data_IF_533185614516
#
_entry.id   IF_533185614516
#
_cell.length_a   1.000
_cell.length_b   1.000
_cell.length_c   1.000
_cell.angle_alpha   90.00
_cell.angle_beta   90.00
_cell.angle_gamma   90.00
#
_symmetry.space_group_name_H-M   'P 1'
#
loop_
_entity.id
_entity.type
_entity.pdbx_description
1 polymer ?
#
# COMPACT_ATOMS: atom_id res chain seq x y z
N UNK A 1 -3.43 18.42 -6.32
CA UNK A 1 -3.85 18.24 -5.40
C UNK A 1 -5.56 18.45 -5.31
N UNK A 2 -6.21 17.16 -5.52
CA UNK A 2 -7.58 17.22 -5.60
C UNK A 2 -7.87 16.03 -4.72
N UNK A 3 -7.27 14.88 -4.25
CA UNK A 3 -7.90 13.88 -3.58
C UNK A 3 -8.87 14.31 -2.17
N UNK A 4 -8.40 15.56 -1.17
CA UNK A 4 -9.25 15.92 -0.28
C UNK A 4 -9.99 16.30 -0.49
N UNK A 5 -10.46 17.23 -1.76
CA UNK A 5 -11.49 17.58 -2.12
C UNK A 5 -12.67 16.96 -2.04
N UNK A 6 -13.05 15.70 -2.06
CA UNK A 6 -13.80 14.54 -2.66
C UNK A 6 -14.17 13.52 -1.52
N UNK A 7 -14.63 13.05 -0.98
CA UNK A 7 -14.89 11.63 -0.13
C UNK A 7 -16.04 10.86 -0.68
N UNK A 8 -16.02 9.77 -0.57
CA UNK A 8 -16.89 8.56 -0.96
C UNK A 8 -17.75 8.68 0.45
N UNK A 9 -18.70 8.32 0.57
CA UNK A 9 -20.09 8.27 1.78
C UNK A 9 -20.93 6.83 1.31
N UNK A 10 -21.44 6.59 2.44
CA UNK A 10 -22.62 5.68 2.25
C UNK A 10 -23.75 6.20 2.34
N UNK A 11 -25.04 6.08 1.68
CA UNK A 11 -26.39 6.68 2.16
C UNK A 11 -26.98 5.47 2.99
N UNK A 12 -27.33 6.11 4.01
CA UNK A 12 -28.19 5.28 5.22
C UNK A 12 -27.04 4.51 5.91
N UNK A 13 -27.18 3.59 7.25
CA UNK A 13 -26.67 2.58 8.18
C UNK A 13 -25.50 1.73 7.49
N UNK A 14 -25.32 2.00 5.91
CA UNK A 14 -24.61 0.90 5.47
C UNK A 14 -22.62 1.17 5.81
N UNK A 15 -21.74 -0.31 5.56
CA UNK A 15 -20.42 -0.12 5.69
C UNK A 15 -20.25 0.11 4.28
N UNK A 16 -18.90 0.73 4.25
CA UNK A 16 -17.89 0.70 3.23
C UNK A 16 -17.01 -0.18 3.13
N UNK A 17 -17.35 -0.91 2.19
CA UNK A 17 -16.53 -2.38 2.05
C UNK A 17 -15.41 -2.23 0.88
N UNK A 18 -14.44 -2.88 0.78
CA UNK A 18 -13.30 -2.84 -0.63
C UNK A 18 -12.51 -3.67 -0.78
N UNK A 19 -12.48 -5.05 -1.33
CA UNK A 19 -12.12 -6.31 -1.87
C UNK A 19 -10.86 -5.43 -2.93
N UNK A 20 -9.54 -6.00 -2.01
CA UNK A 20 -7.96 -5.51 -2.75
C UNK A 20 -7.67 -7.01 -3.29
N UNK A 21 -7.39 -7.10 -4.55
CA UNK A 21 -6.67 -8.46 -5.25
C UNK A 21 -5.34 -7.88 -4.55
N UNK A 22 -5.06 -9.13 -4.10
CA UNK A 22 -3.54 -9.16 -3.68
C UNK A 22 -2.26 -10.43 -3.34
N UNK A 23 -1.34 -10.47 -3.30
CA UNK A 23 -0.51 -11.71 -3.54
C UNK A 23 -0.64 -12.50 -1.97
N UNK A 24 -0.62 -13.49 -1.87
CA UNK A 24 -0.64 -14.71 -0.88
C UNK A 24 0.78 -14.06 -0.81
N UNK A 25 0.93 -14.17 1.15
CA UNK A 25 2.43 -14.66 1.24
C UNK A 25 3.36 -13.56 1.77
N UNK A 26 2.62 -12.24 0.66
CA UNK A 26 3.35 -10.79 1.40
C UNK A 26 2.85 -9.71 2.55
N UNK A 27 3.44 -9.16 2.78
CA UNK A 27 3.01 -8.09 3.81
C UNK A 27 2.94 -6.83 2.74
N UNK A 28 1.68 -6.40 3.40
CA UNK A 28 0.79 -5.19 2.64
C UNK A 28 0.68 -3.71 3.92
N UNK A 29 1.20 -2.61 3.50
CA UNK A 29 0.87 -1.13 3.89
C UNK A 29 -0.22 -0.49 3.30
N UNK A 30 -1.28 -0.44 4.38
CA UNK A 30 -2.34 0.03 3.72
C UNK A 30 -2.55 1.29 4.31
N UNK A 31 -2.76 2.64 3.54
CA UNK A 31 -3.37 4.06 3.71
C UNK A 31 -4.40 4.01 3.56
N UNK A 32 -5.31 5.01 4.39
CA UNK A 32 -6.27 5.40 4.36
C UNK A 32 -6.22 7.24 4.22
N UNK A 33 -7.04 7.73 3.49
CA UNK A 33 -6.44 9.17 3.18
C UNK A 33 -8.32 9.31 3.65
N UNK A 34 -8.63 10.68 4.98
CA UNK A 34 -9.33 11.04 4.78
C UNK A 34 -9.83 12.34 4.95
N UNK A 35 -10.77 12.87 4.87
CA UNK A 35 -10.81 14.31 4.93
C UNK A 35 -12.63 14.90 5.70
N UNK A 36 -12.78 15.37 6.57
CA UNK A 36 -13.95 16.03 7.66
C UNK A 36 -14.49 17.35 6.16
N UNK A 37 -15.13 17.16 4.85
CA UNK A 37 -15.45 17.90 3.93
C UNK A 37 -16.81 18.20 3.78
N UNK A 38 -18.12 17.20 5.07
CA UNK A 38 -19.13 17.57 5.13
C UNK A 38 -19.60 19.19 5.91
N UNK A 39 -19.79 19.61 5.51
CA UNK A 39 -20.10 21.58 6.59
C UNK A 39 -21.56 20.90 7.54
N UNK A 40 -21.51 20.19 7.96
CA UNK A 40 -22.66 19.76 8.57
C UNK A 40 -22.04 19.23 10.23
N UNK A 41 -21.07 18.22 9.62
CA UNK A 41 -19.87 17.77 10.82
C UNK A 41 -18.96 19.55 11.35
N UNK A 42 -19.19 19.61 12.56
CA UNK A 42 -19.34 20.76 13.04
C UNK A 42 -18.41 20.38 14.80
N UNK A 43 -18.34 19.42 15.05
CA UNK A 43 -17.45 18.77 16.53
C UNK A 43 -17.73 17.80 16.36
N UNK A 44 -16.62 17.47 17.03
CA UNK A 44 -16.01 15.73 17.98
C UNK A 44 -17.12 14.74 18.03
N UNK A 45 -17.02 13.46 17.54
CA UNK A 45 -18.25 12.37 17.81
C UNK A 45 -19.36 12.69 16.89
N UNK A 46 -19.51 13.83 15.90
CA UNK A 46 -20.39 13.69 14.90
C UNK A 46 -20.19 12.90 13.79
N UNK A 47 -19.17 12.12 13.45
CA UNK A 47 -18.79 11.06 12.53
C UNK A 47 -17.87 10.51 13.47
N UNK A 48 -18.00 9.05 13.40
CA UNK A 48 -17.48 8.20 14.20
C UNK A 48 -17.15 7.21 13.41
N UNK A 49 -16.28 5.80 13.17
CA UNK A 49 -16.46 4.93 12.38
C UNK A 49 -15.25 4.23 12.78
N UNK A 50 -15.14 2.69 12.68
CA UNK A 50 -14.33 1.49 12.96
C UNK A 50 -14.21 1.24 11.75
N UNK A 51 -12.66 1.31 12.02
CA UNK A 51 -12.03 0.61 10.17
C UNK A 51 -11.58 -1.35 10.82
N UNK A 52 -11.53 -1.76 9.70
CA UNK A 52 -11.71 -3.17 9.96
C UNK A 52 -10.75 -3.65 8.39
N UNK A 53 -10.05 -4.34 8.84
CA UNK A 53 -9.04 -5.24 7.72
C UNK A 53 -9.04 -6.98 8.22
N UNK A 54 -9.72 -6.88 7.07
CA UNK A 54 -9.87 -8.95 7.14
C UNK A 54 -10.60 -9.20 8.42
N UNK A 55 -11.51 -8.50 8.47
CA UNK A 55 -12.26 -8.95 10.21
C UNK A 55 -12.09 -8.63 11.03
N UNK A 56 -10.89 -7.88 11.30
CA UNK A 56 -10.01 -7.48 12.42
C UNK A 56 -10.90 -6.05 12.77
N UNK A 57 -11.32 -5.64 13.78
CA UNK A 57 -11.11 -4.31 13.84
C UNK A 57 -9.45 -3.86 14.47
N UNK A 58 -9.11 -2.09 13.96
CA UNK A 58 -8.20 -2.00 14.17
C UNK A 58 -8.16 -0.70 15.11
N UNK A 59 -8.94 0.06 14.99
CA UNK A 59 -9.05 1.58 15.33
C UNK A 59 -10.14 2.15 14.75
N UNK A 60 -10.85 2.98 15.79
CA UNK A 60 -11.65 4.24 15.85
C UNK A 60 -11.47 5.51 15.11
N UNK A 61 -12.33 6.12 14.31
CA UNK A 61 -11.67 7.36 13.72
C UNK A 61 -12.89 8.09 13.84
N UNK A 62 -12.29 9.41 14.43
CA UNK A 62 -13.29 10.57 14.34
C UNK A 62 -12.55 11.35 13.65
N UNK A 63 -12.45 11.75 12.28
CA UNK A 63 -11.87 13.01 11.86
C UNK A 63 -11.91 14.12 12.27
N UNK A 64 -12.49 14.83 12.95
CA UNK A 64 -12.74 16.27 13.42
C UNK A 64 -12.43 16.03 14.51
N UNK A 65 -12.15 15.18 15.67
CA UNK A 65 -11.31 15.69 16.70
C UNK A 65 -9.69 15.41 16.47
N UNK A 66 -9.52 14.51 15.27
CA UNK A 66 -8.13 14.70 15.05
C UNK A 66 -7.85 15.62 14.26
N UNK A 67 -8.31 16.63 13.27
CA UNK A 67 -7.55 17.34 12.16
C UNK A 67 -9.05 18.40 12.44
N UNK A 68 -10.13 18.59 12.62
CA UNK A 68 -10.88 19.92 12.26
C UNK A 68 -11.41 19.51 10.96
N UNK A 69 -12.73 20.50 10.50
CA UNK A 69 -12.82 20.29 9.35
C UNK A 69 -11.94 20.72 8.16
N UNK A 70 -11.76 20.14 7.19
CA UNK A 70 -11.41 20.95 5.96
C UNK A 70 -9.90 20.65 5.69
N UNK A 71 -9.69 19.71 6.67
CA UNK A 71 -8.03 19.26 6.87
C UNK A 71 -7.91 17.89 6.53
N UNK A 72 -6.72 17.76 5.42
CA UNK A 72 -6.07 16.05 5.40
C UNK A 72 -6.04 15.34 6.67
N UNK A 73 -6.30 14.14 7.25
CA UNK A 73 -6.18 13.38 7.78
C UNK A 73 -5.97 11.71 7.20
N UNK A 74 -4.54 11.33 7.52
CA UNK A 74 -4.02 10.06 6.80
C UNK A 74 -3.57 9.19 7.91
N UNK A 75 -3.89 7.61 8.27
CA UNK A 75 -3.58 6.81 8.80
C UNK A 75 -3.43 5.36 8.22
N UNK A 76 -2.64 4.43 8.74
CA UNK A 76 -2.06 3.75 8.10
C UNK A 76 -1.87 2.39 9.22
N UNK A 77 -2.01 1.01 8.58
CA UNK A 77 -1.84 -0.27 9.12
C UNK A 77 -1.30 -1.19 8.03
N UNK A 78 -0.21 -2.19 8.75
CA UNK A 78 0.81 -3.35 8.20
C UNK A 78 0.33 -4.50 8.08
N UNK A 79 -0.87 -4.78 7.40
CA UNK A 79 -0.80 -6.50 7.59
C UNK A 79 0.00 -7.47 6.73
N UNK A 80 0.61 -8.05 8.30
CA UNK A 80 1.35 -9.03 7.73
C UNK A 80 0.95 -10.69 7.68
N UNK A 81 1.91 -10.86 6.76
CA UNK A 81 1.44 -12.14 6.65
C UNK A 81 0.14 -13.49 6.09
N UNK A 82 -0.31 -12.66 5.33
CA UNK A 82 -1.62 -12.79 4.24
C UNK A 82 -1.61 -13.99 3.65
N UNK A 83 -2.23 -14.67 4.16
CA UNK A 83 -2.79 -16.00 3.28
C UNK A 83 -3.94 -16.57 2.42
N UNK A 84 -4.30 -15.12 2.37
CA UNK A 84 -5.60 -14.58 1.51
C UNK A 84 -5.73 -14.05 0.33
N UNK A 85 -5.74 -14.27 -0.87
CA UNK A 85 -5.59 -13.33 -1.84
C UNK A 85 -6.50 -12.22 -2.47
N UNK A 86 -7.09 -11.92 -1.39
CA UNK A 86 -8.57 -10.77 -1.30
C UNK A 86 -7.94 -10.27 0.04
N UNK A 87 -7.50 -8.78 0.20
CA UNK A 87 -7.16 -8.36 1.47
C UNK A 87 -8.77 -7.13 1.27
N UNK A 88 -9.54 -7.77 2.75
CA UNK A 88 -11.12 -7.11 2.61
C UNK A 88 -10.61 -5.95 3.70
N UNK A 89 -11.37 -4.94 3.45
CA UNK A 89 -11.18 -3.61 3.75
C UNK A 89 -12.40 -2.96 3.95
N UNK A 90 -13.21 -2.83 5.71
CA UNK A 90 -14.37 -2.49 6.14
C UNK A 90 -14.11 -1.27 6.74
N UNK A 91 -14.88 -0.02 7.14
CA UNK A 91 -15.26 0.81 7.45
C UNK A 91 -16.41 0.71 8.22
N UNK A 92 -17.01 0.45 9.03
CA UNK A 92 -18.04 0.24 9.56
C UNK A 92 -18.73 1.69 11.03
N UNK A 93 -20.10 2.09 10.29
CA UNK A 93 -20.66 3.24 11.22
C UNK A 93 -20.49 2.92 12.78
N UNK A 94 -20.01 4.01 13.95
CA UNK A 94 -20.73 3.87 14.80
C UNK A 94 -21.99 4.91 15.14
N UNK A 95 -21.30 6.24 14.25
CA UNK A 95 -21.82 7.94 14.44
C UNK A 95 -21.84 7.95 13.07
N UNK A 96 -23.39 8.79 12.35
CA UNK A 96 -22.88 9.21 10.94
C UNK A 96 -22.23 7.84 10.45
N UNK A 97 -22.67 8.21 8.80
CA UNK A 97 -21.99 7.52 7.59
C UNK A 97 -20.32 7.50 8.11
N UNK A 98 -19.78 6.85 7.61
CA UNK A 98 -18.28 6.61 7.34
C UNK A 98 -18.13 7.75 6.08
N UNK A 99 -16.86 8.39 5.82
CA UNK A 99 -16.29 8.66 4.83
C UNK A 99 -15.09 8.20 4.48
N UNK A 100 -14.31 8.50 3.27
CA UNK A 100 -13.06 8.21 3.20
C UNK A 100 -12.53 8.45 1.90
N UNK A 101 -11.10 9.44 2.04
CA UNK A 101 -11.06 10.43 0.21
C UNK A 101 -10.08 9.42 -0.74
N UNK A 102 -9.34 8.52 0.02
CA UNK A 102 -8.68 7.42 -1.09
C UNK A 102 -7.95 6.36 -0.21
N UNK A 103 -7.05 5.73 -1.15
CA UNK A 103 -7.17 3.98 -0.12
C UNK A 103 -5.76 4.21 -1.01
N UNK A 104 -4.91 3.32 -0.61
CA UNK A 104 -3.18 3.28 -1.30
C UNK A 104 -3.05 1.71 -0.50
N UNK A 105 -2.52 0.72 -1.36
CA UNK A 105 -2.38 -0.55 -0.96
C UNK A 105 -0.78 -0.92 -1.49
N UNK A 106 -0.14 -0.97 -0.61
CA UNK A 106 1.75 -1.28 -0.92
C UNK A 106 1.54 -2.66 -0.77
N UNK A 107 2.24 -3.45 -2.18
CA UNK A 107 2.69 -4.79 -1.43
C UNK A 107 4.14 -4.20 -0.34
N UNK A 108 4.62 -5.02 0.43
CA UNK A 108 6.22 -4.78 0.68
C UNK A 108 6.57 -6.14 0.29
N UNK A 109 7.47 -5.64 -0.83
CA UNK A 109 8.65 -6.99 -1.28
C UNK A 109 9.95 -6.44 -0.70
N UNK A 110 10.64 -7.96 -0.31
CA UNK A 110 11.94 -7.72 0.40
C UNK A 110 12.91 -7.30 -0.80
N UNK A 111 13.59 -6.32 -0.62
CA UNK A 111 14.47 -5.39 -1.41
C UNK A 111 15.50 -6.54 -2.44
N UNK A 112 15.97 -6.62 -3.19
CA UNK A 112 16.70 -7.53 -4.19
C UNK A 112 18.03 -7.23 -3.59
N UNK A 113 18.95 -7.78 -3.41
CA UNK A 113 20.29 -7.68 -3.16
C UNK A 113 20.66 -7.06 -4.97
N UNK A 114 21.62 -5.92 -4.02
CA UNK A 114 22.04 -5.04 -5.44
C UNK A 114 23.24 -4.93 -5.70
N UNK A 115 23.92 -5.03 -6.69
CA UNK A 115 25.51 -4.87 -6.89
C UNK A 115 26.33 -3.88 -6.54
N UNK A 116 27.05 -3.51 -6.15
CA UNK A 116 27.73 -2.51 -5.84
C UNK A 116 28.57 -1.81 -7.17
N UNK A 117 28.43 -0.63 -7.47
CA UNK A 117 28.38 0.05 -8.78
C UNK A 117 30.07 -0.30 -9.33
N UNK A 118 30.97 -0.42 -8.52
CA UNK A 118 32.26 -0.80 -8.68
C UNK A 118 32.33 -2.08 -9.39
N UNK A 119 31.44 -2.80 -8.87
CA UNK A 119 31.71 -4.05 -9.32
C UNK A 119 31.17 -3.96 -10.88
N UNK A 120 29.52 -3.57 -10.69
CA UNK A 120 28.87 -3.74 -12.18
C UNK A 120 30.26 -2.85 -13.32
N UNK A 121 31.00 -1.73 -12.64
CA UNK A 121 32.11 -1.59 -13.61
C UNK A 121 33.20 -2.78 -14.01
N UNK A 122 33.48 -3.15 -13.07
CA UNK A 122 34.73 -4.37 -13.11
C UNK A 122 33.71 -5.41 -14.41
N UNK A 123 33.11 -5.66 -13.58
CA UNK A 123 31.88 -6.80 -14.83
C UNK A 123 31.57 -6.09 -16.31
N UNK A 124 31.32 -5.40 -16.58
CA UNK A 124 31.88 -4.87 -18.10
C UNK A 124 33.10 -4.61 -18.50
N UNK A 125 33.58 -4.13 -18.07
CA UNK A 125 34.91 -4.59 -18.03
C UNK A 125 35.69 -5.42 -18.71
N UNK A 126 35.56 -6.56 -18.16
CA UNK A 126 35.92 -8.30 -18.25
C UNK A 126 34.64 -8.41 -19.48
N UNK A 127 33.48 -8.07 -19.32
CA UNK A 127 32.72 -8.31 -21.00
C UNK A 127 33.33 -7.70 -22.11
N UNK A 128 34.25 -6.80 -22.11
CA UNK A 128 34.96 -6.57 -23.62
C UNK A 128 36.03 -7.08 -23.86
N UNK A 129 36.75 -7.62 -22.23
CA UNK A 129 37.86 -7.60 -22.79
C UNK A 129 37.91 -9.27 -23.29
N UNK A 130 37.02 -10.03 -22.89
CA UNK A 130 36.76 -11.26 -23.18
C UNK A 130 35.83 -11.10 -23.95
N UNK A 131 35.46 -10.59 -24.96
CA UNK A 131 34.55 -10.59 -25.97
C UNK A 131 33.37 -11.51 -25.63
N UNK A 132 32.41 -11.58 -24.72
CA UNK A 132 31.90 -12.42 -24.72
C UNK A 132 30.70 -12.03 -25.12
N UNK A 133 30.03 -12.53 -25.95
CA UNK A 133 28.61 -12.54 -27.03
C UNK A 133 27.95 -12.42 -26.39
N UNK A 134 27.01 -11.43 -26.62
CA UNK A 134 25.41 -11.04 -25.81
C UNK A 134 24.45 -11.83 -25.89
N UNK A 135 24.47 -13.17 -26.97
CA UNK A 135 23.46 -14.17 -26.76
C UNK A 135 23.94 -14.96 -25.34
N UNK A 136 24.93 -14.84 -24.72
CA UNK A 136 25.62 -15.83 -23.68
C UNK A 136 24.86 -14.76 -22.45
N UNK A 137 23.91 -13.91 -22.22
CA UNK A 137 23.31 -14.04 -21.19
C UNK A 137 23.88 -12.87 -19.96
N UNK A 138 25.07 -12.27 -20.02
CA UNK A 138 26.23 -11.94 -19.14
C UNK A 138 25.77 -10.35 -19.50
N UNK A 139 24.55 -10.02 -19.03
CA UNK A 139 23.87 -8.61 -18.58
C UNK A 139 22.88 -8.85 -16.82
N UNK A 140 23.29 -10.07 -16.44
CA UNK A 140 22.38 -10.07 -15.32
C UNK A 140 23.44 -9.20 -13.87
N UNK A 141 22.88 -8.84 -13.06
CA UNK A 141 23.78 -8.78 -11.60
C UNK A 141 24.19 -9.74 -11.07
N UNK A 142 25.53 -9.97 -10.85
CA UNK A 142 25.89 -11.36 -10.62
C UNK A 142 25.66 -11.66 -8.99
N UNK A 143 25.28 -10.87 -8.42
CA UNK A 143 24.77 -11.32 -6.69
C UNK A 143 23.09 -11.56 -6.99
N UNK A 144 22.43 -11.18 -8.25
CA UNK A 144 20.51 -11.27 -8.18
C UNK A 144 20.34 -12.42 -8.08
N UNK A 145 21.22 -13.35 -8.88
CA UNK A 145 20.63 -15.20 -8.62
C UNK A 145 21.07 -15.64 -7.86
N UNK A 146 19.99 -16.43 -6.64
CA UNK A 146 19.81 -16.84 -5.78
C UNK A 146 19.96 -18.37 -6.30
N UNK A 147 19.64 -18.96 -7.63
CA UNK A 147 19.93 -20.14 -8.48
C UNK A 147 20.68 -20.01 -9.50
N UNK A 148 21.75 -20.83 -10.26
CA UNK A 148 22.46 -21.25 -10.87
C UNK A 148 21.96 -21.49 -12.07
N UNK A 149 20.38 -21.24 -12.23
CA UNK A 149 20.05 -21.92 -13.43
C UNK A 149 20.39 -20.82 -14.62
N UNK A 150 20.65 -21.78 -15.62
CA UNK A 150 21.78 -20.69 -16.65
C UNK A 150 20.70 -19.67 -17.19
N UNK A 151 21.39 -18.70 -17.30
CA UNK A 151 20.47 -17.42 -18.46
C UNK A 151 20.40 -17.86 -19.33
N UNK A 152 19.49 -18.11 -20.13
CA UNK A 152 18.85 -18.10 -21.75
C UNK A 152 18.27 -17.35 -22.02
N UNK A 153 19.02 -15.89 -22.50
CA UNK A 153 18.22 -15.04 -22.54
C UNK A 153 16.75 -14.62 -23.40
#
# INVERSE_FOLDING_TARGET
MKLYQTALMVTGNGALEYELPVDAKLDYLVWFHFAEIDSSVTRPGQRVFDVFINGKNLTRIDIYKQVGSFAAYSWHYTVKNLSSTILSVQLHPVVGAPVISGLENYAIVPADLSTVPDQVGAMRALKESLRVPGRMGWNGDPCAPTNWDAWEG
#
